data_IF_353278399823
#
_entry.id   IF_353278399823
#
_cell.length_a   1.000
_cell.length_b   1.000
_cell.length_c   1.000
_cell.angle_alpha   90.00
_cell.angle_beta   90.00
_cell.angle_gamma   90.00
#
_symmetry.space_group_name_H-M   'P 1'
#
loop_
_entity.id
_entity.type
_entity.pdbx_description
1 polymer ?
#
# COMPACT_ATOMS: atom_id res chain seq x y z
N UNK A 1 15.08 22.67 -24.86
CA UNK A 1 14.56 21.88 -23.73
C UNK A 1 13.43 21.40 -24.30
N UNK A 2 13.18 19.73 -24.25
CA UNK A 2 12.32 18.97 -24.96
C UNK A 2 11.10 19.21 -24.02
N UNK A 3 9.92 19.08 -24.10
CA UNK A 3 8.53 19.77 -23.60
C UNK A 3 8.69 17.89 -23.33
N UNK A 4 8.30 17.97 -21.64
CA UNK A 4 8.26 16.51 -20.74
C UNK A 4 6.54 16.43 -20.36
N UNK A 5 6.34 15.20 -21.05
CA UNK A 5 4.78 15.03 -20.78
C UNK A 5 4.97 14.09 -19.58
N UNK A 6 3.89 14.55 -18.61
CA UNK A 6 3.47 13.29 -17.98
C UNK A 6 2.00 12.89 -18.00
N UNK A 7 1.77 11.63 -17.27
CA UNK A 7 0.34 11.23 -17.47
C UNK A 7 0.09 10.75 -16.28
N UNK A 8 -1.56 11.44 -15.73
CA UNK A 8 -1.95 10.98 -14.51
C UNK A 8 -3.67 10.00 -15.00
N UNK A 9 -3.57 9.19 -13.72
CA UNK A 9 -5.00 8.33 -14.12
C UNK A 9 -5.46 8.59 -13.03
N UNK A 10 -6.93 8.23 -12.49
CA UNK A 10 -7.46 8.48 -11.37
C UNK A 10 -8.80 7.32 -12.00
N UNK A 11 -9.07 6.66 -11.04
CA UNK A 11 -9.93 5.42 -10.85
C UNK A 11 -11.13 6.08 -9.37
N UNK A 12 -11.95 5.70 -9.47
CA UNK A 12 -13.25 6.52 -8.55
C UNK A 12 -14.48 5.29 -8.76
N UNK A 13 -15.58 5.15 -7.83
CA UNK A 13 -17.04 4.68 -7.89
C UNK A 13 -16.48 2.93 -7.78
N UNK A 14 -15.43 2.35 -7.80
CA UNK A 14 -15.41 0.94 -7.91
C UNK A 14 -14.67 0.20 -6.07
N UNK A 15 -14.59 -0.84 -6.45
CA UNK A 15 -14.15 -1.32 -5.09
C UNK A 15 -12.65 -1.25 -5.42
N UNK A 16 -11.89 -0.83 -3.70
CA UNK A 16 -10.73 -0.68 -3.65
C UNK A 16 -9.86 -1.27 -4.43
N UNK A 17 -10.26 -2.80 -4.35
CA UNK A 17 -9.66 -4.17 -4.97
C UNK A 17 -9.39 -3.42 -6.84
N UNK A 18 -10.34 -3.63 -7.06
CA UNK A 18 -10.73 -3.32 -8.80
C UNK A 18 -9.41 -2.17 -8.95
N UNK A 19 -9.71 -0.71 -8.03
CA UNK A 19 -9.28 0.71 -8.31
C UNK A 19 -7.73 0.78 -8.22
N UNK A 20 -7.10 -0.40 -7.23
CA UNK A 20 -5.89 -0.72 -6.95
C UNK A 20 -5.08 -1.77 -8.54
N UNK A 21 -5.98 -2.72 -8.64
CA UNK A 21 -5.73 -3.06 -10.28
C UNK A 21 -5.39 -2.54 -11.45
N UNK A 22 -6.84 -1.59 -11.41
CA UNK A 22 -6.06 -0.89 -12.90
C UNK A 22 -5.45 0.45 -12.48
N UNK A 23 -5.06 0.74 -11.31
CA UNK A 23 -4.06 1.99 -11.26
C UNK A 23 -2.32 1.08 -11.26
N UNK A 24 -2.43 0.29 -11.60
CA UNK A 24 -1.37 -0.74 -11.35
C UNK A 24 -1.24 -1.16 -13.00
N UNK A 25 -2.35 -1.50 -13.76
CA UNK A 25 -2.59 -1.88 -14.97
C UNK A 25 -2.13 -0.57 -15.75
N UNK A 26 -2.57 0.97 -15.29
CA UNK A 26 -1.92 1.76 -16.08
C UNK A 26 -0.75 2.12 -16.03
N UNK A 27 0.02 1.65 -15.01
CA UNK A 27 1.52 1.64 -14.52
C UNK A 27 2.17 0.55 -15.72
N UNK A 28 1.73 -0.34 -16.71
CA UNK A 28 1.91 -1.79 -17.39
C UNK A 28 1.95 -2.88 -16.46
N UNK A 29 1.34 -3.31 -15.42
CA UNK A 29 0.84 -4.67 -14.19
C UNK A 29 2.26 -3.77 -13.39
N UNK A 30 2.13 -4.82 -12.30
CA UNK A 30 3.06 -4.68 -11.21
C UNK A 30 4.27 -5.59 -11.69
N UNK A 31 4.28 -6.50 -12.76
CA UNK A 31 5.37 -7.24 -12.65
C UNK A 31 6.52 -6.76 -13.50
N UNK A 32 6.06 -5.45 -13.91
CA UNK A 32 7.26 -4.20 -14.64
C UNK A 32 7.69 -3.54 -13.93
N UNK A 33 7.18 -3.70 -12.70
CA UNK A 33 7.53 -2.51 -11.28
C UNK A 33 8.80 -3.29 -10.22
N UNK A 34 8.36 -4.67 -9.91
CA UNK A 34 8.53 -4.93 -9.25
C UNK A 34 8.89 -6.77 -9.84
N UNK A 35 11.08 -6.76 -9.76
CA UNK A 35 11.33 -7.94 -10.32
C UNK A 35 10.99 -9.06 -9.49
N UNK A 36 11.40 -10.51 -10.17
CA UNK A 36 10.97 -11.56 -9.22
C UNK A 36 12.42 -11.85 -8.02
N UNK A 37 12.23 -12.21 -7.14
CA UNK A 37 12.61 -12.50 -5.54
C UNK A 37 13.16 -11.05 -5.22
N UNK A 38 12.35 -9.73 -5.29
CA UNK A 38 12.90 -8.34 -4.50
C UNK A 38 12.46 -8.74 -3.27
N UNK A 39 13.23 -7.43 -2.34
CA UNK A 39 12.54 -7.72 -0.98
C UNK A 39 11.90 -6.28 -0.69
N UNK A 40 10.52 -6.30 -0.49
CA UNK A 40 10.00 -5.10 -0.77
C UNK A 40 9.58 -4.64 0.70
N UNK A 41 9.32 -3.12 0.67
CA UNK A 41 8.97 -2.12 1.94
C UNK A 41 7.40 -1.52 1.47
N UNK A 42 6.25 -1.86 2.06
CA UNK A 42 5.47 -1.47 1.92
C UNK A 42 5.27 -0.38 3.32
N UNK A 43 5.45 1.08 2.74
CA UNK A 43 5.35 2.37 3.93
C UNK A 43 4.20 3.07 3.82
N UNK A 44 3.02 2.39 4.37
CA UNK A 44 1.15 3.02 4.55
C UNK A 44 1.63 4.56 4.92
N UNK A 45 1.07 5.49 5.10
CA UNK A 45 0.87 6.48 5.85
C UNK A 45 0.17 6.59 6.98
N UNK A 46 0.90 6.20 8.26
CA UNK A 46 -0.04 6.54 9.48
C UNK A 46 0.86 7.48 10.39
N UNK A 47 1.07 8.57 10.31
CA UNK A 47 1.19 9.61 10.86
C UNK A 47 0.33 10.10 12.11
N UNK A 48 -1.09 10.25 11.63
CA UNK A 48 -2.13 10.11 12.64
C UNK A 48 -2.90 9.13 12.76
N UNK A 49 -2.22 8.35 14.13
CA UNK A 49 -3.35 7.51 14.66
C UNK A 49 -4.80 7.69 14.50
N UNK A 50 -5.61 7.81 13.39
CA UNK A 50 -6.92 7.86 13.66
C UNK A 50 -7.35 6.78 12.55
N UNK A 51 -8.62 6.57 11.90
CA UNK A 51 -9.28 5.69 11.46
C UNK A 51 -9.35 6.30 9.64
N UNK A 52 -9.11 5.48 8.47
CA UNK A 52 -8.63 5.68 7.90
C UNK A 52 -9.56 6.89 7.44
N UNK A 53 -11.13 6.81 7.83
CA UNK A 53 -12.62 7.95 7.07
C UNK A 53 -12.35 9.00 7.87
N UNK A 54 -11.37 9.54 8.14
CA UNK A 54 -10.40 10.93 8.41
C UNK A 54 -9.98 11.34 7.37
N UNK A 55 -9.40 10.33 6.55
CA UNK A 55 -8.47 10.76 5.32
C UNK A 55 -6.93 11.20 5.71
N UNK A 56 -6.84 10.98 6.93
CA UNK A 56 -5.24 11.18 7.75
C UNK A 56 -4.77 9.64 7.61
N UNK A 57 -4.95 8.59 7.32
CA UNK A 57 -4.52 7.26 7.20
C UNK A 57 -5.07 6.73 5.55
N UNK A 58 -3.77 5.88 5.51
CA UNK A 58 -4.01 5.30 4.38
C UNK A 58 -4.86 3.86 4.56
N UNK A 59 -6.28 3.83 3.50
CA UNK A 59 -7.22 2.47 4.38
C UNK A 59 -6.80 1.49 3.94
N UNK A 60 -6.34 0.57 4.93
CA UNK A 60 -5.68 -1.01 5.43
C UNK A 60 -6.23 -1.98 4.00
N UNK A 61 -7.26 -1.35 2.91
CA UNK A 61 -7.38 -2.47 2.77
C UNK A 61 -6.30 -1.92 1.15
N UNK A 62 -5.78 -0.96 0.97
CA UNK A 62 -5.32 -0.19 -0.15
C UNK A 62 -3.90 -1.94 -0.02
N UNK A 63 -3.41 -1.86 1.15
CA UNK A 63 -2.34 -2.51 1.59
C UNK A 63 -2.90 -4.18 1.35
N UNK A 64 -3.92 -4.50 1.60
CA UNK A 64 -4.58 -5.70 1.47
C UNK A 64 -4.38 -6.08 -0.11
N UNK A 65 -4.96 -5.00 -1.06
CA UNK A 65 -4.93 -5.85 -2.75
C UNK A 65 -3.83 -5.25 -3.05
N UNK A 66 -2.72 -4.85 -2.65
CA UNK A 66 -1.70 -4.46 -2.95
C UNK A 66 -0.52 -5.56 -2.68
N UNK A 67 -1.03 -6.64 -1.53
CA UNK A 67 0.07 -7.45 -1.04
C UNK A 67 -0.46 -8.69 -2.02
N UNK A 68 -2.09 -8.65 -2.29
CA UNK A 68 -2.35 -9.62 -3.03
C UNK A 68 -1.80 -9.91 -5.00
N UNK A 69 -1.21 -8.93 -4.68
CA UNK A 69 -0.60 -8.09 -6.65
C UNK A 69 0.93 -8.75 -6.50
N UNK A 70 1.49 -8.46 -5.15
CA UNK A 70 2.87 -8.16 -4.99
C UNK A 70 2.97 -10.03 -4.85
N UNK A 71 2.61 -10.78 -4.53
CA UNK A 71 2.61 -12.16 -4.23
C UNK A 71 2.87 -12.70 -5.25
N UNK A 72 2.21 -12.24 -6.46
CA UNK A 72 2.11 -13.02 -7.88
C UNK A 72 3.32 -12.63 -8.01
N UNK A 73 3.96 -11.51 -7.90
CA UNK A 73 5.91 -11.64 -8.69
C UNK A 73 6.75 -12.33 -8.08
N UNK A 74 6.30 -13.43 -7.19
CA UNK A 74 7.49 -14.31 -6.35
C UNK A 74 8.70 -13.33 -5.76
N UNK A 75 8.01 -12.37 -4.60
CA UNK A 75 9.13 -11.76 -4.01
C UNK A 75 9.34 -12.47 -2.90
N UNK A 76 11.03 -12.21 -2.63
CA UNK A 76 11.83 -12.88 -1.24
C UNK A 76 11.37 -12.26 0.03
N UNK A 77 10.76 -11.20 -0.33
CA UNK A 77 10.19 -10.72 1.01
C UNK A 77 9.16 -9.40 1.16
N UNK A 78 8.31 -9.77 1.80
CA UNK A 78 7.04 -8.38 1.85
C UNK A 78 7.32 -7.28 3.22
N UNK A 79 7.89 -6.21 3.29
CA UNK A 79 7.57 -5.76 4.43
C UNK A 79 6.61 -4.99 5.06
N UNK A 80 5.92 -4.60 5.71
CA UNK A 80 5.13 -3.40 6.16
C UNK A 80 5.62 -2.63 7.05
N UNK A 81 6.36 -1.55 7.40
CA UNK A 81 6.94 -0.46 7.60
C UNK A 81 6.62 0.99 8.17
N UNK A 82 6.30 1.07 8.91
CA UNK A 82 5.94 3.20 9.52
C UNK A 82 6.29 3.50 10.77
N UNK A 83 6.34 4.36 11.19
CA UNK A 83 6.95 4.79 12.58
C UNK A 83 5.18 5.87 12.71
N UNK A 84 4.71 5.57 14.21
CA UNK A 84 4.02 6.67 14.51
C UNK A 84 4.55 8.21 14.90
N UNK A 85 3.87 9.47 14.60
CA UNK A 85 4.41 10.57 15.08
C UNK A 85 5.09 10.91 16.50
N UNK A 86 5.60 11.43 16.49
CA UNK A 86 6.47 11.96 17.82
C UNK A 86 5.67 11.60 18.94
N UNK A 87 6.09 10.75 19.84
CA UNK A 87 5.21 10.93 21.30
C UNK A 87 4.54 9.96 21.10
N UNK A 88 3.79 9.51 20.64
CA UNK A 88 3.04 7.87 20.30
C UNK A 88 3.45 7.05 20.10
N UNK A 89 2.80 5.99 20.87
CA UNK A 89 3.11 4.35 20.59
C UNK A 89 3.04 3.97 18.79
N UNK A 90 4.15 3.45 18.47
CA UNK A 90 3.58 2.90 16.56
C UNK A 90 2.92 1.77 17.21
N UNK A 91 2.97 0.77 17.50
CA UNK A 91 2.10 -0.33 17.84
C UNK A 91 0.26 -0.42 17.80
N UNK A 92 0.53 0.75 18.77
CA UNK A 92 -1.16 1.44 19.26
C UNK A 92 -1.45 2.10 17.86
N UNK A 93 -0.35 2.92 16.95
CA UNK A 93 -1.08 3.21 16.17
C UNK A 93 -0.97 1.93 14.74
N UNK A 94 -0.64 1.41 14.63
CA UNK A 94 -0.79 -0.26 13.99
C UNK A 94 -2.51 -0.87 14.09
N UNK A 95 -2.33 -0.90 15.47
CA UNK A 95 -3.45 -1.70 15.74
C UNK A 95 -5.16 -0.75 15.27
N UNK A 96 -4.68 1.17 15.81
CA UNK A 96 -6.17 1.83 15.20
C UNK A 96 -6.34 1.75 13.74
N UNK A 97 -5.19 1.60 12.55
CA UNK A 97 -5.22 2.43 11.56
C UNK A 97 -5.73 0.97 10.88
N UNK A 98 -5.77 -0.08 11.43
CA UNK A 98 -5.50 -1.66 10.53
C UNK A 98 -5.04 -2.20 10.42
N UNK A 99 -3.46 -1.56 10.01
CA UNK A 99 -2.34 -1.77 9.88
C UNK A 99 -2.04 -3.22 9.83
N UNK A 100 -2.13 -3.37 11.96
CA UNK A 100 -1.73 -4.55 12.40
C UNK A 100 -2.85 -5.69 12.42
N UNK A 101 -4.06 -5.58 11.41
CA UNK A 101 -4.56 -7.09 11.20
C UNK A 101 -4.39 -7.62 9.73
N UNK A 102 -3.85 -6.54 8.82
CA UNK A 102 -3.20 -6.65 7.70
C UNK A 102 -2.35 -7.62 7.58
N UNK A 103 -1.18 -6.82 8.57
CA UNK A 103 -0.08 -7.47 8.86
C UNK A 103 -0.22 -8.94 9.22
N UNK A 104 -0.95 -9.31 10.24
CA UNK A 104 -1.57 -10.90 10.80
C UNK A 104 -2.42 -11.78 9.76
N UNK A 105 -3.09 -11.34 8.82
CA UNK A 105 -3.49 -11.97 7.64
C UNK A 105 -2.75 -12.07 6.70
N UNK A 106 -1.44 -12.00 6.26
CA UNK A 106 -0.70 -12.02 5.44
C UNK A 106 0.80 -12.59 6.05
N UNK A 107 0.59 -13.02 7.35
CA UNK A 107 1.67 -13.45 8.10
C UNK A 107 1.24 -15.00 7.79
N UNK A 108 2.83 -15.30 7.11
CA UNK A 108 3.35 -16.84 6.31
C UNK A 108 4.02 -17.45 7.94
#
# INVERSE_FOLDING_TARGET
MGDTSYTVAVHSDETIKTMVGNCLQDLGGIEKLVPPGSRILLKPNMVVAKPNSTGATTNPLILDALIEHLIRTSPCEIIIGESSEVGDDTLQAYKITGVYDIAKKWKG
#
